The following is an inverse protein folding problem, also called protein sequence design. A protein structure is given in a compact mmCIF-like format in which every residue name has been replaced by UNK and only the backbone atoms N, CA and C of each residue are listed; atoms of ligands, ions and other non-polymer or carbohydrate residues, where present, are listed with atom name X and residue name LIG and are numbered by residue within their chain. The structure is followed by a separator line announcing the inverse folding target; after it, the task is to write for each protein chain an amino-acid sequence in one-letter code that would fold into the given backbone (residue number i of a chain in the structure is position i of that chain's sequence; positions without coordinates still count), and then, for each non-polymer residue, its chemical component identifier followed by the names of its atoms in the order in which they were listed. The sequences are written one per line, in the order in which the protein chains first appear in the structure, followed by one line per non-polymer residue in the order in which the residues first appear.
data_IF_046962222491
#
_entry.id   IF_046962222491
#
_cell.length_a   1.000
_cell.length_b   1.000
_cell.length_c   1.000
_cell.angle_alpha   90.00
_cell.angle_beta   90.00
_cell.angle_gamma   90.00
#
_symmetry.space_group_name_H-M   'P 1'
#
loop_
_entity.id
_entity.type
_entity.pdbx_description
1 polymer ?
#
# COMPACT_ATOMS: atom_id res chain seq x y z
N UNK A 1 -9.15 36.75 44.88
CA UNK A 1 -9.92 37.76 44.24
C UNK A 1 -8.95 37.57 42.64
N UNK A 2 -9.61 37.74 41.49
CA UNK A 2 -9.22 37.55 40.08
C UNK A 2 -7.86 36.89 39.91
N UNK A 3 -8.19 35.17 39.17
CA UNK A 3 -8.24 35.44 37.46
C UNK A 3 -6.79 35.29 36.61
N UNK A 4 -6.48 34.19 35.86
CA UNK A 4 -6.38 34.35 34.94
C UNK A 4 -6.96 33.07 34.22
N UNK A 5 -7.02 33.25 32.79
CA UNK A 5 -7.79 32.82 31.77
C UNK A 5 -6.75 31.97 30.61
N UNK A 6 -7.73 29.94 30.62
CA UNK A 6 -7.35 29.56 29.82
C UNK A 6 -8.29 29.77 28.55
N UNK A 7 -7.43 29.96 27.27
CA UNK A 7 -8.50 30.01 26.26
C UNK A 7 -7.07 29.76 24.80
N UNK A 8 -7.55 28.33 24.37
CA UNK A 8 -6.40 27.79 23.36
C UNK A 8 -6.73 26.49 23.19
N UNK A 9 -7.97 26.00 22.76
CA UNK A 9 -9.08 24.87 22.23
C UNK A 9 -10.37 25.41 21.71
N UNK A 10 -9.70 25.69 19.72
CA UNK A 10 -11.03 25.48 18.85
C UNK A 10 -10.13 25.66 17.72
N UNK A 11 -9.06 25.79 17.06
CA UNK A 11 -8.67 26.19 16.25
C UNK A 11 -8.44 24.97 14.96
N UNK A 12 -7.75 23.20 15.54
CA UNK A 12 -7.69 22.43 15.07
C UNK A 12 -8.39 21.71 14.24
N UNK A 13 -9.40 21.42 15.17
CA UNK A 13 -10.43 20.31 14.80
C UNK A 13 -11.56 20.97 13.74
N UNK A 14 -11.49 22.14 13.30
CA UNK A 14 -12.15 22.70 12.42
C UNK A 14 -11.46 22.56 10.82
N UNK A 15 -10.90 22.97 10.94
CA UNK A 15 -9.66 23.13 9.84
C UNK A 15 -9.91 21.22 8.94
N UNK A 16 -9.30 20.73 9.67
CA UNK A 16 -8.99 19.15 9.86
C UNK A 16 -10.30 18.42 9.34
N UNK A 17 -11.47 18.64 9.93
CA UNK A 17 -13.15 18.65 9.34
C UNK A 17 -12.95 18.23 8.53
N UNK A 18 -13.10 19.97 7.95
CA UNK A 18 -13.36 21.01 6.96
C UNK A 18 -12.40 20.58 5.48
N UNK A 19 -11.25 19.90 5.72
CA UNK A 19 -10.70 19.44 4.76
C UNK A 19 -11.32 17.70 4.08
N UNK A 20 -11.37 16.74 4.99
CA UNK A 20 -11.57 15.65 5.03
C UNK A 20 -13.28 15.66 4.74
N UNK A 21 -13.97 16.61 4.66
CA UNK A 21 -16.04 16.72 4.27
C UNK A 21 -16.02 17.26 2.83
N UNK A 22 -14.58 17.82 2.54
CA UNK A 22 -14.94 18.77 1.21
C UNK A 22 -13.89 17.39 0.14
N UNK A 23 -13.58 16.90 0.47
CA UNK A 23 -12.80 15.40 0.03
C UNK A 23 -14.25 14.46 -0.40
N UNK A 24 -15.11 14.33 0.88
CA UNK A 24 -16.13 13.41 0.61
C UNK A 24 -17.43 14.28 0.23
N UNK A 25 -17.38 15.38 -0.27
CA UNK A 25 -18.42 15.88 -1.03
C UNK A 25 -18.91 15.99 -2.44
N UNK A 26 -17.38 16.86 -2.79
CA UNK A 26 -17.10 16.90 -4.39
C UNK A 26 -17.07 16.11 -5.10
N UNK A 27 -17.25 15.09 -4.72
CA UNK A 27 -16.73 13.48 -5.85
C UNK A 27 -15.52 14.08 -6.62
N UNK A 28 -14.39 14.51 -5.88
CA UNK A 28 -13.30 14.72 -6.32
C UNK A 28 -12.84 13.36 -6.39
N UNK A 29 -11.95 13.35 -8.06
CA UNK A 29 -11.06 12.42 -8.01
C UNK A 29 -9.26 12.79 -7.61
N UNK A 30 -9.59 14.01 -6.64
CA UNK A 30 -8.09 14.30 -5.90
C UNK A 30 -8.02 13.71 -4.28
N UNK A 31 -7.00 13.20 -4.31
CA UNK A 31 -6.07 12.76 -2.84
C UNK A 31 -5.16 13.30 -3.05
N UNK A 32 -4.54 14.45 -2.43
CA UNK A 32 -3.85 15.38 -2.19
C UNK A 32 -2.93 14.38 -1.33
N UNK A 33 -1.90 13.84 -1.35
CA UNK A 33 -0.65 13.61 -0.51
C UNK A 33 -0.80 14.35 0.80
N UNK A 34 -1.05 14.32 1.76
CA UNK A 34 -1.23 15.54 2.96
C UNK A 34 0.35 14.26 4.19
N UNK A 35 0.84 14.81 3.82
CA UNK A 35 2.17 14.14 4.41
C UNK A 35 2.16 15.24 6.32
N UNK A 36 1.37 14.49 7.34
CA UNK A 36 1.93 14.50 8.66
C UNK A 36 3.07 14.34 9.18
N UNK A 37 3.86 15.32 9.56
CA UNK A 37 5.10 14.83 10.49
C UNK A 37 4.73 14.51 10.98
N UNK A 38 5.00 13.27 11.24
CA UNK A 38 4.77 12.23 12.67
C UNK A 38 5.82 12.38 13.70
N UNK A 39 5.00 13.07 14.85
CA UNK A 39 5.87 13.15 16.62
C UNK A 39 5.80 11.94 17.25
N UNK A 40 6.76 11.02 17.47
CA UNK A 40 6.77 10.35 18.47
C UNK A 40 6.79 8.96 17.99
N UNK A 41 7.51 8.13 17.67
CA UNK A 41 8.16 6.52 17.43
C UNK A 41 7.46 5.65 18.73
N UNK A 42 6.25 5.14 18.66
CA UNK A 42 6.00 3.84 19.00
C UNK A 42 6.41 2.73 18.36
N UNK A 43 7.17 2.17 18.73
CA UNK A 43 7.10 0.56 18.92
C UNK A 43 6.01 -0.46 17.97
N UNK A 44 6.93 -0.50 16.50
CA UNK A 44 6.87 -1.84 15.91
C UNK A 44 7.22 -2.94 15.36
N UNK A 45 7.11 -3.90 16.49
CA UNK A 45 8.03 -5.31 16.18
C UNK A 45 8.16 -6.01 15.02
N UNK A 46 7.50 -5.36 13.94
CA UNK A 46 7.31 -6.65 13.01
C UNK A 46 7.41 -5.75 11.26
N UNK A 47 8.19 -4.59 11.27
CA UNK A 47 8.13 -3.87 10.19
C UNK A 47 10.05 -4.21 9.89
N UNK A 48 10.06 -4.72 8.44
CA UNK A 48 11.32 -4.90 8.06
C UNK A 48 11.85 -3.42 7.28
N UNK A 49 12.65 -2.56 7.78
CA UNK A 49 12.91 -1.31 6.69
C UNK A 49 14.35 -1.81 5.96
N UNK A 50 14.63 -1.68 4.77
CA UNK A 50 15.76 -1.78 4.09
C UNK A 50 16.03 -0.08 3.02
N UNK A 51 17.60 -0.32 3.28
CA UNK A 51 17.81 1.14 2.35
C UNK A 51 18.32 0.99 0.99
N UNK A 52 17.86 2.16 0.17
CA UNK A 52 18.00 2.19 -1.20
C UNK A 52 18.43 3.63 -1.34
N UNK A 53 19.27 3.76 -2.29
CA UNK A 53 19.82 5.24 -2.72
C UNK A 53 19.29 5.85 -4.32
N UNK A 54 18.87 7.02 -4.32
CA UNK A 54 19.05 7.67 -5.64
C UNK A 54 18.73 9.77 -5.71
N UNK A 55 18.98 10.07 -7.04
CA UNK A 55 19.48 11.25 -7.76
C UNK A 55 18.05 11.92 -7.61
N UNK A 56 18.05 13.40 -6.61
CA UNK A 56 16.92 14.07 -6.68
C UNK A 56 16.56 14.86 -7.46
N UNK A 57 15.49 15.71 -7.75
CA UNK A 57 14.85 16.78 -8.68
C UNK A 57 14.11 18.31 -7.47
N UNK A 58 13.77 19.26 -7.77
CA UNK A 58 13.55 20.48 -7.19
C UNK A 58 12.07 20.28 -7.17
N UNK A 59 11.88 21.56 -6.53
CA UNK A 59 10.36 22.20 -5.82
C UNK A 59 10.16 23.30 -7.21
N UNK A 60 8.44 23.42 -7.42
CA UNK A 60 7.85 24.50 -8.03
C UNK A 60 6.99 24.91 -7.07
N UNK A 61 6.63 26.31 -7.61
CA UNK A 61 5.39 27.24 -6.33
C UNK A 61 4.51 27.39 -6.77
N UNK A 62 3.52 27.68 -5.98
CA UNK A 62 1.91 27.65 -6.37
C UNK A 62 1.52 29.32 -7.43
N UNK A 63 0.90 28.30 -7.87
CA UNK A 63 -0.17 29.56 -8.99
C UNK A 63 -1.56 29.93 -8.44
N UNK A 64 -2.22 31.26 -8.02
CA UNK A 64 -3.59 31.07 -8.16
C UNK A 64 -4.60 31.04 -8.77
N UNK A 65 -5.94 30.17 -8.01
CA UNK A 65 -6.81 29.60 -8.61
C UNK A 65 -7.89 30.87 -9.26
N UNK A 66 -8.61 30.78 -10.35
CA UNK A 66 -9.69 32.11 -10.59
C UNK A 66 -11.09 31.72 -10.51
N UNK A 67 -11.88 32.50 -9.87
CA UNK A 67 -13.44 32.40 -9.64
C UNK A 67 -14.17 32.57 -10.83
N UNK A 68 -15.23 31.89 -11.04
CA UNK A 68 -16.37 32.05 -12.12
C UNK A 68 -17.80 32.54 -11.44
N UNK A 69 -18.45 33.32 -11.85
CA UNK A 69 -20.11 33.94 -11.36
C UNK A 69 -20.68 32.13 -12.62
N UNK A 70 -21.87 32.20 -11.73
CA UNK A 70 -22.67 31.59 -12.70
C UNK A 70 -24.28 32.26 -13.14
N UNK A 71 -24.67 32.54 -14.21
CA UNK A 71 -25.59 32.58 -15.23
C UNK A 71 -27.04 32.47 -14.91
N UNK A 72 -28.02 32.14 -14.51
CA UNK A 72 -29.47 31.32 -15.00
C UNK A 72 -30.12 31.20 -15.81
N UNK A 73 -30.16 30.59 -16.70
CA UNK A 73 -31.06 30.65 -17.89
C UNK A 73 -32.34 29.44 -17.42
N UNK A 74 -33.44 30.41 -17.70
CA UNK A 74 -34.91 29.93 -17.68
C UNK A 74 -35.49 28.49 -18.61
N UNK A 75 -35.94 27.92 -17.99
CA UNK A 75 -36.74 26.98 -18.56
C UNK A 75 -38.20 26.81 -19.45
N UNK A 76 -37.78 26.59 -21.00
CA UNK A 76 -39.12 26.83 -21.65
C UNK A 76 -39.52 25.46 -22.00
N UNK A 77 -40.90 25.14 -21.20
CA UNK A 77 -41.79 23.82 -21.77
C UNK A 77 -42.01 23.54 -22.50
N UNK A 78 -42.05 22.33 -23.29
CA UNK A 78 -42.24 22.23 -24.71
C UNK A 78 -43.13 20.53 -24.45
N UNK A 79 -44.04 20.30 -25.52
CA UNK A 79 -45.87 19.19 -25.39
C UNK A 79 -44.15 18.35 -26.10
N UNK A 80 -44.86 17.24 -25.20
CA UNK A 80 -44.51 15.80 -25.71
C UNK A 80 -44.47 15.21 -26.94
N UNK A 81 -44.23 15.09 -28.11
CA UNK A 81 -44.40 14.44 -29.66
C UNK A 81 -44.12 12.95 -29.50
N UNK A 82 -44.91 11.85 -29.25
CA UNK A 82 -43.79 10.17 -29.13
C UNK A 82 -43.75 9.83 -30.77
N UNK A 83 -42.11 9.86 -30.75
CA UNK A 83 -41.76 9.67 -31.47
C UNK A 83 -41.33 7.62 -31.51
N UNK A 84 -41.57 6.93 -32.35
CA UNK A 84 -41.44 5.77 -32.33
C UNK A 84 -39.70 5.08 -31.91
N UNK A 85 -38.99 5.06 -30.59
CA UNK A 85 -38.03 4.58 -30.01
C UNK A 85 -37.58 3.60 -31.11
N UNK A 86 -36.99 3.61 -31.82
CA UNK A 86 -35.82 2.50 -32.35
C UNK A 86 -34.48 2.16 -31.41
N UNK A 87 -34.70 0.85 -30.66
CA UNK A 87 -33.74 0.97 -29.66
C UNK A 87 -32.36 0.37 -30.44
N UNK A 88 -31.18 1.42 -29.87
CA UNK A 88 -30.01 1.81 -30.33
C UNK A 88 -29.51 0.09 -30.17
N UNK A 89 -29.39 -0.73 -31.07
CA UNK A 89 -28.59 -1.95 -31.05
C UNK A 89 -27.14 -1.54 -30.39
N UNK A 90 -26.83 -1.37 -29.58
CA UNK A 90 -25.06 -1.22 -29.33
C UNK A 90 -24.81 -1.99 -29.63
N UNK A 91 -23.92 -1.89 -30.84
CA UNK A 91 -22.32 -2.45 -31.22
C UNK A 91 -21.65 -2.40 -30.43
N UNK A 92 -21.58 -3.78 -29.51
CA UNK A 92 -20.45 -4.52 -28.77
C UNK A 92 -19.01 -4.39 -29.66
N UNK A 93 -18.44 -2.45 -30.39
CA UNK A 93 -17.08 -3.12 -30.25
C UNK A 93 -16.21 -3.33 -29.46
N UNK A 94 -15.26 -5.21 -28.93
CA UNK A 94 -14.45 -5.58 -28.26
C UNK A 94 -13.28 -4.69 -28.18
N UNK A 95 -13.56 -3.27 -27.71
CA UNK A 95 -12.17 -2.61 -27.35
C UNK A 95 -11.68 -3.24 -26.14
N UNK A 96 -10.59 -4.31 -26.77
CA UNK A 96 -9.26 -5.10 -25.85
C UNK A 96 -8.66 -3.86 -25.47
N UNK A 97 -8.36 -3.62 -24.12
CA UNK A 97 -7.32 -2.50 -23.49
C UNK A 97 -6.02 -3.47 -23.80
N UNK A 98 -5.24 -2.37 -24.08
CA UNK A 98 -3.62 -2.72 -24.40
C UNK A 98 -3.42 -3.30 -23.45
N UNK A 99 -2.83 -4.83 -23.86
CA UNK A 99 -2.27 -6.09 -23.08
C UNK A 99 -1.35 -5.24 -21.26
N UNK A 100 -0.74 -4.68 -21.91
CA UNK A 100 0.62 -3.91 -21.23
C UNK A 100 -0.79 -3.31 -19.72
N UNK A 101 -1.95 -2.53 -20.00
CA UNK A 101 -2.98 -2.03 -19.14
C UNK A 101 -3.26 -3.78 -18.46
N UNK A 102 -3.33 -4.62 -18.55
CA UNK A 102 -4.26 -5.19 -17.93
C UNK A 102 -3.52 -6.34 -16.91
N UNK A 103 -3.74 -5.59 -15.48
CA UNK A 103 -3.05 -6.32 -14.61
C UNK A 103 -3.27 -5.79 -13.33
N UNK A 104 -3.00 -5.67 -12.22
CA UNK A 104 -3.61 -5.24 -11.10
C UNK A 104 -2.12 -4.51 -11.29
N UNK A 105 -2.67 -3.40 -10.50
CA UNK A 105 -1.40 -2.16 -10.44
C UNK A 105 -1.65 -1.42 -8.85
N UNK A 106 -0.86 -1.24 -8.30
CA UNK A 106 -0.93 -0.29 -7.00
C UNK A 106 -0.13 0.54 -7.06
N UNK A 107 -0.26 1.74 -5.53
CA UNK A 107 0.62 3.02 -5.09
C UNK A 107 0.14 2.71 -3.69
N UNK A 108 1.46 2.74 -3.32
CA UNK A 108 1.49 2.83 -1.61
C UNK A 108 1.34 1.42 -0.94
N UNK A 109 0.58 1.40 -0.05
CA UNK A 109 -0.07 0.12 0.45
C UNK A 109 -1.34 -0.06 0.94
N UNK A 110 -2.06 -0.25 -0.68
CA UNK A 110 -3.20 -0.52 -0.78
C UNK A 110 -3.75 -1.77 -0.15
N UNK A 111 -4.92 -2.55 1.07
CA UNK A 111 -5.60 -3.37 1.41
C UNK A 111 -5.71 -3.80 0.19
N UNK A 112 -6.03 -5.41 0.10
CA UNK A 112 -7.07 -6.02 -1.24
C UNK A 112 -8.14 -5.62 -1.15
N UNK A 113 -8.30 -6.01 -2.54
CA UNK A 113 -9.85 -5.53 -3.01
C UNK A 113 -10.94 -6.53 -2.04
N UNK A 114 -10.57 -6.82 -0.42
CA UNK A 114 -11.48 -7.69 0.02
C UNK A 114 -12.02 -6.61 0.94
N UNK A 115 -12.17 -5.51 1.12
CA UNK A 115 -12.59 -4.73 2.28
C UNK A 115 -13.89 -3.84 1.84
N UNK A 116 -14.35 -4.02 0.71
CA UNK A 116 -15.89 -3.90 0.21
C UNK A 116 -16.10 -5.60 -0.54
N UNK A 117 -17.40 -5.49 -0.48
CA UNK A 117 -17.98 -6.67 -0.82
C UNK A 117 -18.95 -6.06 -2.02
N UNK A 118 -18.85 -5.94 -3.05
CA UNK A 118 -19.99 -5.46 -3.77
C UNK A 118 -21.44 -6.38 -3.89
N UNK A 119 -20.95 -7.66 -3.92
CA UNK A 119 -22.48 -8.53 -3.71
C UNK A 119 -23.31 -8.39 -2.74
N UNK A 120 -22.77 -8.25 -1.30
CA UNK A 120 -23.75 -7.79 0.19
C UNK A 120 -23.53 -6.74 0.59
N UNK A 121 -22.75 -5.57 0.12
CA UNK A 121 -22.78 -4.33 0.48
C UNK A 121 -21.76 -4.32 1.80
N UNK A 122 -21.33 -5.07 2.02
CA UNK A 122 -20.40 -5.08 3.73
C UNK A 122 -19.21 -4.34 3.10
N UNK A 123 -18.56 -3.55 4.46
CA UNK A 123 -17.49 -3.13 4.68
C UNK A 123 -16.39 -4.06 5.53
N UNK A 124 -15.37 -4.39 5.17
CA UNK A 124 -14.52 -4.86 6.59
C UNK A 124 -13.50 -3.87 7.14
N UNK A 125 -12.94 -4.20 8.08
CA UNK A 125 -11.84 -3.21 8.71
C UNK A 125 -10.61 -3.63 8.00
N UNK A 126 -9.87 -2.95 7.46
CA UNK A 126 -8.58 -3.25 6.73
C UNK A 126 -7.56 -2.01 7.50
N UNK A 127 -6.43 -2.38 7.15
CA UNK A 127 -5.42 -0.84 7.59
C UNK A 127 -4.47 -1.09 6.14
N UNK A 128 -3.70 0.41 6.32
CA UNK A 128 -2.94 0.56 4.97
C UNK A 128 -3.13 2.51 4.43
N UNK A 129 -2.41 2.47 3.37
CA UNK A 129 -2.68 3.71 2.89
C UNK A 129 -2.01 3.39 1.89
N UNK A 130 -3.10 3.43 0.33
CA UNK A 130 -2.83 3.51 -0.60
C UNK A 130 -4.00 3.13 -1.47
N UNK A 131 -3.81 2.69 -3.07
CA UNK A 131 -4.44 2.80 -4.15
C UNK A 131 -4.32 1.40 -5.09
N UNK A 132 -5.25 0.86 -5.20
CA UNK A 132 -5.42 -0.49 -6.49
C UNK A 132 -5.89 -0.23 -7.03
N UNK A 133 -5.58 -0.52 -8.67
CA UNK A 133 -6.47 -0.50 -9.73
C UNK A 133 -6.07 -1.74 -10.32
N UNK A 134 -7.31 -2.81 -10.76
CA UNK A 134 -7.20 -3.99 -11.66
C UNK A 134 -7.98 -3.48 -13.00
N UNK A 135 -6.95 -3.88 -14.02
CA UNK A 135 -7.81 -3.76 -15.26
C UNK A 135 -7.70 -5.34 -16.06
N UNK A 136 -9.08 -5.50 -16.14
CA UNK A 136 -9.50 -7.25 -16.66
C UNK A 136 -9.21 -7.09 -18.38
N UNK A 137 -8.99 -7.87 -18.87
CA UNK A 137 -8.89 -7.96 -20.07
C UNK A 137 -9.75 -7.75 -21.20
N UNK A 138 -11.65 -8.13 -20.70
CA UNK A 138 -12.65 -7.64 -20.85
C UNK A 138 -13.15 -6.28 -20.94
N UNK A 139 -12.14 -5.10 -20.43
CA UNK A 139 -12.10 -3.94 -20.06
C UNK A 139 -13.15 -3.70 -18.96
N UNK A 140 -13.15 -4.65 -17.75
CA UNK A 140 -14.26 -4.57 -16.89
C UNK A 140 -12.93 -3.78 -15.98
N UNK A 141 -12.86 -2.97 -15.26
CA UNK A 141 -12.15 -1.99 -13.85
C UNK A 141 -12.54 -2.47 -12.33
N UNK A 142 -11.68 -2.20 -11.54
CA UNK A 142 -11.82 -2.72 -10.38
C UNK A 142 -10.85 -1.31 -9.51
N UNK A 143 -11.09 -0.33 -8.82
CA UNK A 143 -10.68 0.46 -7.99
C UNK A 143 -10.93 0.64 -6.76
N UNK A 144 -10.02 0.81 -5.59
CA UNK A 144 -9.78 0.81 -4.38
C UNK A 144 -8.97 1.78 -3.84
N UNK A 145 -9.55 2.37 -3.00
CA UNK A 145 -8.22 3.44 -2.61
C UNK A 145 -9.05 3.38 -0.78
N UNK A 146 -7.36 3.33 -0.21
CA UNK A 146 -7.81 3.85 1.63
C UNK A 146 -6.55 4.38 2.40
N UNK A 147 -7.38 5.47 3.13
CA UNK A 147 -6.58 6.29 4.18
C UNK A 147 -7.14 5.97 5.04
N UNK A 148 -5.97 5.56 6.10
CA UNK A 148 -6.17 6.00 7.65
C UNK A 148 -5.22 6.87 8.12
N UNK A 149 -5.35 7.56 9.15
CA UNK A 149 -4.84 8.96 9.82
C UNK A 149 -5.33 8.65 11.40
N UNK A 150 -4.46 8.62 12.35
CA UNK A 150 -4.44 8.42 13.33
C UNK A 150 -4.03 9.92 14.28
N UNK A 151 -4.85 10.73 14.93
CA UNK A 151 -4.03 11.88 15.86
C UNK A 151 -4.62 11.48 16.92
N UNK A 152 -3.58 11.71 18.15
CA UNK A 152 -3.71 11.23 19.53
C UNK A 152 -4.51 10.09 20.04
N UNK A 153 -5.93 10.21 20.21
CA UNK A 153 -6.92 8.89 20.54
C UNK A 153 -7.83 8.66 19.11
N UNK A 154 -8.19 9.85 18.20
CA UNK A 154 -9.14 9.89 17.44
C UNK A 154 -8.47 9.05 16.30
N UNK A 155 -8.74 8.22 15.80
CA UNK A 155 -8.92 7.75 14.43
C UNK A 155 -9.73 7.83 12.74
N UNK A 156 -9.25 8.43 12.06
CA UNK A 156 -9.94 8.56 10.48
C UNK A 156 -9.64 8.10 9.65
N UNK A 157 -10.72 7.14 8.86
CA UNK A 157 -10.63 6.28 7.62
C UNK A 157 -11.60 6.96 6.31
N UNK A 158 -10.84 6.93 5.24
CA UNK A 158 -11.57 7.06 4.29
C UNK A 158 -11.37 5.68 3.37
N UNK A 159 -12.39 5.14 2.80
CA UNK A 159 -12.55 3.92 1.90
C UNK A 159 -13.19 4.10 1.11
N UNK A 160 -12.75 3.72 -0.61
CA UNK A 160 -13.34 4.23 -1.87
C UNK A 160 -13.28 2.85 -2.62
N UNK A 161 -14.22 2.38 -3.41
CA UNK A 161 -14.37 0.89 -4.00
C UNK A 161 -15.36 1.74 -5.16
N UNK A 162 -14.77 1.75 -6.35
CA UNK A 162 -15.09 1.71 -7.64
C UNK A 162 -14.90 0.53 -8.86
N UNK A 163 -16.18 -0.35 -9.47
CA UNK A 163 -15.78 -0.87 -10.56
C UNK A 163 -16.98 -0.21 -11.48
N UNK A 164 -16.17 -0.63 -12.83
CA UNK A 164 -17.18 -0.25 -13.96
C UNK A 164 -15.93 -0.78 -15.32
N UNK A 165 -16.43 -0.23 -16.44
CA UNK A 165 -15.67 -0.35 -17.70
C UNK A 165 -14.59 0.77 -18.07
N UNK A 166 -13.36 0.17 -18.42
CA UNK A 166 -12.44 1.14 -19.41
C UNK A 166 -12.18 0.49 -20.79
N UNK A 167 -11.66 2.07 -20.99
CA UNK A 167 -11.58 1.94 -22.43
C UNK A 167 -10.47 2.75 -22.81
N UNK A 168 -9.65 2.70 -23.57
CA UNK A 168 -7.98 3.26 -23.93
C UNK A 168 -8.43 4.06 -25.37
N UNK A 169 -7.84 5.26 -25.98
CA UNK A 169 -8.16 5.78 -26.76
C UNK A 169 -6.84 7.11 -27.15
N UNK A 170 -5.72 6.60 -27.89
CA UNK A 170 -4.55 7.18 -27.64
C UNK A 170 -3.83 7.01 -26.34
N UNK A 171 -3.38 8.43 -25.95
CA UNK A 171 -3.23 8.57 -24.48
C UNK A 171 -4.46 8.90 -23.41
N UNK A 172 -5.35 8.43 -23.89
CA UNK A 172 -6.42 9.33 -23.05
C UNK A 172 -7.39 7.61 -22.56
N UNK A 173 -7.46 7.46 -21.15
CA UNK A 173 -7.76 6.08 -20.61
C UNK A 173 -9.42 6.69 -19.84
N UNK A 174 -10.63 6.21 -20.38
CA UNK A 174 -11.69 6.23 -20.04
C UNK A 174 -12.62 5.32 -19.09
N UNK A 175 -12.65 5.52 -17.72
CA UNK A 175 -13.32 5.31 -16.77
C UNK A 175 -15.00 5.55 -16.64
N UNK A 176 -15.67 4.33 -17.23
CA UNK A 176 -16.66 4.38 -16.78
C UNK A 176 -17.63 3.54 -15.51
N UNK A 177 -17.70 4.19 -14.29
CA UNK A 177 -17.90 3.47 -13.16
C UNK A 177 -19.65 3.32 -13.33
N UNK A 178 -19.63 2.17 -12.94
CA UNK A 178 -20.96 1.56 -12.96
C UNK A 178 -21.20 1.15 -11.30
N UNK A 179 -19.97 1.30 -10.10
CA UNK A 179 -20.78 1.14 -8.78
C UNK A 179 -19.73 2.12 -8.18
N UNK A 180 -20.15 2.90 -7.37
CA UNK A 180 -19.17 3.85 -6.93
C UNK A 180 -19.32 3.89 -5.08
N UNK A 181 -18.96 3.48 -4.27
CA UNK A 181 -18.78 3.65 -2.67
C UNK A 181 -17.88 3.98 -2.16
N UNK A 182 -17.99 5.27 -1.27
CA UNK A 182 -16.91 5.98 -0.64
C UNK A 182 -17.66 5.76 0.91
N UNK A 183 -17.00 5.07 1.95
CA UNK A 183 -16.80 5.29 3.16
C UNK A 183 -15.77 6.30 4.12
N UNK A 184 -16.72 6.75 5.34
CA UNK A 184 -15.55 7.90 5.70
C UNK A 184 -15.74 7.12 7.20
N UNK A 185 -14.98 6.68 8.19
CA UNK A 185 -15.31 6.22 9.80
C UNK A 185 -14.28 7.46 10.39
N UNK A 186 -14.91 7.69 11.66
CA UNK A 186 -14.22 8.33 12.95
C UNK A 186 -14.19 7.77 13.79
N UNK A 187 -13.15 7.59 14.46
CA UNK A 187 -13.76 7.03 16.20
C UNK A 187 -12.73 7.94 16.77
N UNK A 188 -13.87 8.65 17.36
CA UNK A 188 -12.77 9.58 18.78
C UNK A 188 -13.36 9.63 20.04
N UNK A 189 -13.80 8.55 20.70
CA UNK A 189 -14.71 8.05 21.63
C UNK A 189 -15.81 7.95 21.43
N UNK A 190 -16.48 8.31 20.14
CA UNK A 190 -17.69 7.62 19.53
C UNK A 190 -17.30 7.10 18.28
N UNK A 191 -17.65 6.48 17.64
CA UNK A 191 -17.67 6.23 15.73
C UNK A 191 -19.17 6.77 15.27
N UNK A 192 -18.32 7.37 14.46
CA UNK A 192 -19.05 8.26 13.35
C UNK A 192 -18.76 7.68 12.24
N UNK A 193 -19.92 6.86 11.11
CA UNK A 193 -19.53 6.03 10.38
C UNK A 193 -20.38 7.09 9.01
N UNK A 194 -20.17 7.53 7.87
CA UNK A 194 -20.34 7.87 7.00
C UNK A 194 -20.62 6.95 5.40
N UNK A 195 -21.48 6.30 4.95
CA UNK A 195 -21.46 5.61 3.29
C UNK A 195 -22.10 6.84 2.24
N UNK A 196 -21.12 7.25 1.41
CA UNK A 196 -21.67 7.63 0.26
C UNK A 196 -21.68 6.92 -1.25
N UNK A 197 -22.86 7.07 -2.30
CA UNK A 197 -22.34 6.90 -3.27
C UNK A 197 -21.88 7.69 -4.02
N UNK A 198 -21.14 7.63 -5.23
CA UNK A 198 -19.96 8.26 -5.69
C UNK A 198 -20.51 9.01 -7.12
N UNK A 199 -20.40 9.65 -8.04
CA UNK A 199 -20.97 10.26 -9.08
C UNK A 199 -20.49 9.00 -10.32
N UNK A 200 -21.32 8.76 -10.88
CA UNK A 200 -21.40 7.87 -12.26
C UNK A 200 -20.84 8.10 -13.76
N UNK A 201 -20.49 9.45 -13.18
CA UNK A 201 -20.01 10.60 -14.53
C UNK A 201 -18.59 9.56 -14.96
N UNK A 202 -18.33 8.98 -16.22
CA UNK A 202 -16.92 9.01 -17.20
C UNK A 202 -16.11 9.90 -16.86
N UNK A 203 -14.94 9.05 -15.86
CA UNK A 203 -13.88 10.02 -16.12
C UNK A 203 -12.47 9.48 -17.07
N UNK A 204 -12.30 10.71 -17.73
CA UNK A 204 -11.44 10.73 -18.99
C UNK A 204 -9.64 10.82 -18.50
N UNK A 205 -8.89 10.72 -18.13
CA UNK A 205 -7.54 10.55 -17.63
C UNK A 205 -6.23 10.19 -18.61
N UNK A 206 -5.60 11.15 -18.82
CA UNK A 206 -4.54 10.73 -19.39
C UNK A 206 -3.57 9.80 -18.93
N UNK A 207 -2.72 8.99 -19.43
CA UNK A 207 -2.21 7.95 -19.18
C UNK A 207 -0.76 7.32 -19.80
N UNK A 208 0.34 6.84 -19.00
CA UNK A 208 1.67 6.04 -20.13
C UNK A 208 1.74 5.37 -19.35
N UNK A 209 2.46 4.34 -19.78
CA UNK A 209 3.17 3.30 -19.26
C UNK A 209 4.44 3.51 -20.04
N UNK A 210 5.58 2.61 -18.66
CA UNK A 210 7.10 3.40 -18.64
C UNK A 210 7.24 1.77 -17.88
N UNK A 211 8.23 1.21 -19.14
CA UNK A 211 9.77 0.50 -18.54
C UNK A 211 10.77 1.23 -17.63
N UNK A 212 10.10 1.41 -16.25
CA UNK A 212 11.20 1.72 -15.64
C UNK A 212 12.58 0.87 -15.31
N UNK A 213 13.44 1.97 -15.49
CA UNK A 213 14.76 1.72 -15.13
C UNK A 213 15.44 0.45 -14.36
N UNK A 214 14.61 0.64 -13.24
CA UNK A 214 15.12 -0.47 -12.14
C UNK A 214 14.42 -1.90 -12.78
N UNK A 215 13.38 -1.55 -13.91
CA UNK A 215 12.64 -3.04 -14.01
C UNK A 215 11.29 -3.13 -13.62
N UNK A 216 10.98 -2.31 -13.21
CA UNK A 216 9.15 -2.11 -13.34
C UNK A 216 8.69 -1.66 -14.02
N UNK A 217 7.55 -2.56 -14.41
CA UNK A 217 6.09 -1.98 -15.04
C UNK A 217 5.66 -0.69 -14.08
N UNK A 218 5.41 0.68 -14.85
CA UNK A 218 5.06 1.58 -14.36
C UNK A 218 3.85 1.94 -15.23
N UNK A 219 2.88 2.30 -14.56
CA UNK A 219 1.66 2.64 -15.28
C UNK A 219 1.42 4.13 -14.40
N UNK A 220 0.80 5.31 -15.35
CA UNK A 220 1.18 6.52 -14.58
C UNK A 220 -0.24 6.96 -15.30
N UNK A 221 -1.13 7.16 -14.59
CA UNK A 221 -2.22 7.68 -14.57
C UNK A 221 -2.97 8.83 -14.11
N UNK A 222 -3.46 9.94 -14.40
CA UNK A 222 -3.59 11.45 -14.45
C UNK A 222 -2.85 12.73 -15.12
N UNK A 223 -2.91 13.73 -14.36
CA UNK A 223 -2.25 15.07 -15.22
C UNK A 223 -0.96 15.34 -15.14
N UNK A 224 0.13 16.01 -15.47
CA UNK A 224 1.28 16.01 -14.88
C UNK A 224 1.25 16.76 -13.92
N UNK A 225 0.26 17.64 -13.12
CA UNK A 225 -0.04 18.07 -11.86
C UNK A 225 -0.46 17.51 -10.39
N UNK A 226 -1.41 15.95 -11.13
CA UNK A 226 -2.00 15.04 -10.36
C UNK A 226 -1.91 13.63 -10.84
N UNK A 227 -1.10 13.64 -11.10
CA UNK A 227 -0.92 12.00 -11.49
C UNK A 227 -0.58 11.02 -10.47
N UNK A 228 -0.73 10.10 -10.62
CA UNK A 228 -0.82 8.70 -9.64
C UNK A 228 0.14 7.93 -10.59
N UNK A 229 1.10 7.27 -9.79
CA UNK A 229 2.00 6.06 -10.75
C UNK A 229 1.73 4.98 -9.61
N UNK A 230 1.63 3.92 -10.37
CA UNK A 230 0.77 2.68 -9.88
C UNK A 230 2.19 1.76 -10.22
N UNK A 231 2.52 1.00 -9.34
CA UNK A 231 3.29 -0.24 -9.98
C UNK A 231 2.50 -1.98 -10.02
N UNK A 232 2.51 -2.19 -11.34
CA UNK A 232 2.19 -4.16 -11.73
C UNK A 232 2.28 -4.84 -10.48
N UNK A 233 0.91 -5.37 -10.14
CA UNK A 233 1.24 -6.90 -9.03
C UNK A 233 2.03 -7.97 -9.48
N UNK A 234 2.41 -8.54 -8.65
CA UNK A 234 3.51 -9.54 -9.21
C UNK A 234 5.10 -8.88 -8.76
N UNK A 235 5.44 -8.10 -8.37
CA UNK A 235 6.69 -7.32 -8.02
C UNK A 235 7.48 -8.61 -7.59
N UNK A 236 7.33 -9.93 -7.28
CA UNK A 236 8.21 -11.22 -7.20
C UNK A 236 9.26 -10.73 -8.03
N UNK A 237 9.89 -10.51 -8.91
CA UNK A 237 10.88 -9.80 -9.64
C UNK A 237 12.12 -8.69 -8.41
N UNK A 238 11.04 -7.58 -8.06
CA UNK A 238 11.89 -6.96 -7.48
C UNK A 238 12.42 -7.51 -5.94
N UNK A 239 11.24 -8.31 -5.49
CA UNK A 239 11.64 -9.08 -3.86
C UNK A 239 12.43 -9.97 -4.01
N UNK A 240 13.20 -10.66 -5.95
CA UNK A 240 13.87 -11.33 -5.68
C UNK A 240 15.16 -11.10 -5.25
N UNK A 241 16.07 -12.06 -5.11
CA UNK A 241 17.27 -11.50 -4.59
C UNK A 241 17.33 -11.66 -3.28
N UNK A 242 18.81 -11.11 -2.36
CA UNK A 242 19.62 -11.18 -0.95
C UNK A 242 19.56 -9.84 -0.59
N UNK A 243 18.43 -9.99 0.85
CA UNK A 243 18.31 -8.93 1.60
C UNK A 243 18.55 -9.44 3.09
N UNK A 244 19.37 -8.24 3.65
CA UNK A 244 19.75 -8.33 4.94
C UNK A 244 19.79 -7.21 5.81
N UNK A 245 19.78 -7.19 7.00
CA UNK A 245 19.88 -6.26 7.94
C UNK A 245 21.40 -5.85 8.12
N UNK A 246 21.83 -4.67 8.00
CA UNK A 246 23.01 -3.81 8.18
C UNK A 246 24.43 -5.20 7.86
N UNK A 247 25.15 -5.14 8.80
CA UNK A 247 26.48 -5.30 8.38
C UNK A 247 27.05 -6.85 8.78
N UNK A 248 26.32 -7.82 8.26
CA UNK A 248 26.14 -8.96 7.54
C UNK A 248 27.20 -9.51 6.82
N UNK A 249 27.43 -10.54 7.17
CA UNK A 249 29.24 -10.77 6.11
C UNK A 249 28.65 -11.98 5.17
N UNK A 250 28.75 -12.61 3.92
CA UNK A 250 28.36 -12.73 3.07
C UNK A 250 27.39 -13.87 3.53
N UNK A 251 26.14 -13.78 2.81
CA UNK A 251 24.77 -14.70 3.41
C UNK A 251 25.48 -16.29 3.31
N UNK A 252 24.32 -16.87 4.83
CA UNK A 252 24.68 -18.41 4.29
C UNK A 252 25.65 -18.81 5.71
N UNK A 253 25.42 -18.46 6.83
CA UNK A 253 25.53 -18.86 7.81
C UNK A 253 25.12 -20.24 7.91
N UNK A 254 24.79 -21.00 7.15
CA UNK A 254 24.19 -22.46 7.64
C UNK A 254 24.59 -22.84 5.98
N UNK A 255 25.25 -23.87 6.39
CA UNK A 255 24.93 -25.08 4.66
C UNK A 255 24.17 -26.22 4.28
N UNK A 256 23.30 -26.08 4.09
CA UNK A 256 22.07 -27.09 4.13
C UNK A 256 23.03 -28.59 3.55
N UNK A 257 23.65 -28.79 2.85
CA UNK A 257 24.45 -29.60 2.63
C UNK A 257 25.46 -30.22 3.07
N UNK A 258 26.26 -29.68 4.72
CA UNK A 258 26.29 -30.00 5.63
C UNK A 258 25.79 -30.22 7.01
N UNK A 259 25.04 -29.64 6.99
CA UNK A 259 23.85 -29.38 8.34
C UNK A 259 24.82 -28.16 9.07
N UNK A 260 25.60 -27.56 8.76
CA UNK A 260 26.80 -26.81 9.83
C UNK A 260 26.27 -25.57 9.79
N UNK A 261 26.54 -24.51 10.70
CA UNK A 261 26.51 -23.27 10.98
C UNK A 261 27.51 -22.59 10.72
N UNK A 262 28.01 -21.71 10.49
CA UNK A 262 28.94 -20.28 10.96
C UNK A 262 28.61 -20.14 12.11
N UNK A 263 29.67 -20.30 12.52
CA UNK A 263 29.59 -19.75 14.44
C UNK A 263 29.81 -18.26 14.75
N UNK A 264 30.99 -17.93 13.52
CA UNK A 264 31.86 -16.51 13.27
C UNK A 264 30.87 -15.35 12.90
N UNK A 265 29.68 -15.73 12.41
CA UNK A 265 29.03 -14.62 10.97
C UNK A 265 28.32 -13.00 11.63
N UNK A 266 28.95 -12.49 12.18
CA UNK A 266 27.85 -11.39 12.54
C UNK A 266 26.05 -11.60 12.94
N UNK A 267 25.86 -10.40 13.82
CA UNK A 267 24.43 -10.95 13.94
C UNK A 267 23.51 -9.87 12.76
N UNK A 268 22.33 -10.54 12.80
CA UNK A 268 20.95 -9.93 11.94
C UNK A 268 20.49 -10.89 11.30
N UNK A 269 19.66 -10.80 10.68
CA UNK A 269 18.33 -11.47 9.28
C UNK A 269 18.65 -11.13 8.00
N UNK A 270 18.91 -12.07 6.91
CA UNK A 270 18.59 -12.24 5.82
C UNK A 270 17.86 -13.03 5.16
N UNK A 271 17.21 -12.68 3.90
CA UNK A 271 16.61 -13.08 3.10
C UNK A 271 16.96 -13.52 1.63
N UNK A 272 16.56 -14.58 0.83
CA UNK A 272 17.02 -14.61 -0.14
C UNK A 272 15.81 -15.27 -0.93
N UNK A 273 15.03 -14.14 -1.59
CA UNK A 273 14.07 -14.81 -2.60
C UNK A 273 14.08 -14.71 -3.39
N UNK A 274 13.72 -16.11 -4.59
CA UNK A 274 14.01 -16.70 -5.86
C UNK A 274 12.26 -16.28 -6.40
N UNK A 275 12.95 -16.18 -7.73
CA UNK A 275 11.71 -15.80 -9.01
C UNK A 275 10.60 -16.90 -9.08
N UNK A 276 11.22 -18.44 -8.13
CA UNK A 276 10.12 -19.24 -8.42
C UNK A 276 9.46 -19.46 -7.49
N UNK A 277 9.01 -18.43 -6.53
CA UNK A 277 8.10 -18.53 -5.03
C UNK A 277 8.88 -19.02 -4.13
N UNK A 278 10.36 -19.41 -4.31
CA UNK A 278 11.07 -19.78 -3.04
C UNK A 278 11.66 -18.84 -1.98
N UNK A 279 12.23 -19.52 -0.82
CA UNK A 279 12.75 -17.97 -0.11
C UNK A 279 13.68 -19.35 1.05
N UNK A 280 14.76 -18.67 0.74
CA UNK A 280 16.07 -18.79 1.78
C UNK A 280 15.91 -17.95 3.29
N UNK A 281 15.89 -17.94 4.61
CA UNK A 281 15.78 -17.02 5.50
C UNK A 281 17.05 -17.54 6.59
N UNK A 282 17.67 -16.50 6.90
CA UNK A 282 18.68 -17.21 8.20
C UNK A 282 18.37 -15.62 9.34
N UNK A 283 18.74 -16.23 10.57
CA UNK A 283 18.59 -15.18 11.54
C UNK A 283 20.19 -15.65 12.25
N UNK A 284 20.59 -14.83 12.89
CA UNK A 284 21.87 -14.96 14.48
C UNK A 284 21.25 -13.76 14.75
N UNK A 285 21.11 -14.34 16.60
CA UNK A 285 21.05 -13.67 17.42
C UNK A 285 21.18 -13.79 19.01
N UNK A 286 21.05 -13.32 19.62
CA UNK A 286 21.85 -13.38 20.96
C UNK A 286 20.57 -13.12 21.91
N UNK A 287 20.11 -13.62 23.08
CA UNK A 287 19.52 -13.01 24.53
C UNK A 287 20.69 -12.29 25.09
N UNK A 288 19.52 -11.61 26.34
CA UNK A 288 20.25 -10.86 27.21
C UNK A 288 20.94 -11.69 27.79
N UNK A 289 22.27 -11.00 28.63
CA UNK A 289 23.21 -11.41 29.46
C UNK A 289 22.86 -11.62 31.22
N UNK A 290 22.59 -13.17 31.73
CA UNK A 290 22.58 -13.31 33.13
C UNK A 290 23.20 -12.55 33.35
N UNK A 291 23.32 -12.68 35.28
CA UNK A 291 24.44 -11.78 36.21
C UNK A 291 25.74 -12.18 36.16
N UNK A 292 26.11 -13.16 35.26
CA UNK A 292 27.31 -14.08 35.21
C UNK A 292 28.08 -13.21 33.49
N UNK A 293 27.51 -12.73 32.68
CA UNK A 293 27.52 -12.25 31.48
C UNK A 293 27.13 -13.11 30.96
N UNK A 294 26.92 -14.46 30.77
CA UNK A 294 26.52 -15.37 30.38
C UNK A 294 25.18 -15.15 29.33
N UNK A 295 24.86 -15.51 28.09
CA UNK A 295 23.61 -15.48 27.33
C UNK A 295 23.88 -16.74 26.22
N UNK A 296 22.68 -16.48 26.26
CA UNK A 296 21.98 -17.43 24.51
C UNK A 296 21.82 -17.00 23.20
N UNK A 297 22.91 -17.78 22.42
CA UNK A 297 23.12 -17.36 21.24
C UNK A 297 22.31 -18.37 20.38
N UNK A 298 21.54 -17.92 19.47
CA UNK A 298 20.63 -18.98 18.47
C UNK A 298 21.40 -18.47 16.82
N UNK A 299 21.21 -19.48 16.02
CA UNK A 299 20.92 -19.73 14.62
C UNK A 299 19.76 -19.95 14.42
N UNK A 300 19.14 -19.61 13.20
CA UNK A 300 17.68 -20.16 13.07
C UNK A 300 18.15 -19.72 11.16
N UNK A 301 18.00 -20.95 10.57
CA UNK A 301 17.66 -21.22 8.98
C UNK A 301 16.27 -21.89 8.93
N UNK A 302 15.90 -21.47 7.46
CA UNK A 302 14.67 -22.06 6.96
C UNK A 302 14.73 -21.74 5.04
N UNK A 303 13.70 -22.73 5.22
CA UNK A 303 13.29 -22.64 3.84
C UNK A 303 12.12 -22.79 2.77
N UNK A 304 11.36 -22.16 2.14
CA UNK A 304 10.01 -22.46 1.87
C UNK A 304 9.37 -21.61 0.78
N UNK A 305 8.12 -21.12 0.65
CA UNK A 305 7.39 -20.43 -0.63
C UNK A 305 7.30 -19.30 -0.08
N UNK A 306 7.20 -18.35 -0.43
CA UNK A 306 6.45 -16.94 -0.59
C UNK A 306 5.62 -16.55 -1.91
N UNK A 307 4.19 -15.75 -1.38
CA UNK A 307 3.40 -14.97 -2.31
C UNK A 307 3.55 -13.66 -2.30
N UNK A 308 3.31 -13.13 -3.12
CA UNK A 308 3.15 -11.33 -2.91
C UNK A 308 1.90 -11.14 -3.09
N UNK A 309 1.10 -10.61 -2.62
CA UNK A 309 -0.31 -10.09 -3.31
C UNK A 309 -0.96 -9.06 -2.10
N UNK A 310 -0.48 -7.55 -3.93
CA UNK A 310 -0.70 -6.16 -3.11
C UNK A 310 -0.02 -5.79 -2.44
N UNK A 311 0.34 -5.25 -1.25
CA UNK A 311 1.20 -4.96 0.15
C UNK A 311 1.41 -6.19 1.01
N UNK A 312 1.19 -7.68 0.76
CA UNK A 312 1.46 -8.44 1.37
C UNK A 312 2.32 -9.53 1.01
N UNK A 313 3.44 -10.06 2.04
CA UNK A 313 4.11 -10.97 1.59
C UNK A 313 3.70 -12.34 2.39
N UNK A 314 3.34 -13.24 2.45
CA UNK A 314 3.04 -14.63 2.55
C UNK A 314 4.21 -15.42 2.48
N UNK A 315 5.02 -15.98 3.85
CA UNK A 315 5.62 -16.70 3.97
C UNK A 315 5.30 -18.22 4.69
N UNK A 316 5.79 -19.66 3.85
CA UNK A 316 5.19 -20.69 4.54
C UNK A 316 6.52 -21.60 3.94
N UNK A 317 7.08 -21.81 5.38
CA UNK A 317 8.45 -22.46 5.91
C UNK A 317 8.52 -24.19 5.51
N UNK A 318 9.27 -24.47 4.87
CA UNK A 318 9.00 -25.99 4.58
C UNK A 318 10.05 -27.05 5.06
N UNK A 319 11.27 -26.71 5.73
CA UNK A 319 12.29 -26.76 6.06
C UNK A 319 13.32 -26.07 6.99
N UNK A 320 14.01 -26.29 7.92
CA UNK A 320 14.47 -25.72 8.55
C UNK A 320 15.15 -26.04 9.57
N UNK A 321 16.49 -25.20 10.33
CA UNK A 321 17.36 -25.78 11.45
C UNK A 321 17.40 -24.66 12.59
N UNK A 322 17.19 -24.88 14.17
CA UNK A 322 17.64 -24.21 15.00
C UNK A 322 18.82 -24.34 15.74
N UNK A 323 20.10 -23.88 15.69
CA UNK A 323 21.00 -23.85 16.70
C UNK A 323 21.06 -23.07 17.69
N UNK A 324 21.16 -23.75 19.11
CA UNK A 324 21.13 -22.49 20.59
C UNK A 324 22.34 -23.04 20.97
N UNK A 325 23.04 -22.05 21.96
CA UNK A 325 24.70 -22.68 22.52
C UNK A 325 24.54 -21.19 23.18
N UNK A 326 24.84 -21.58 24.44
CA UNK A 326 25.33 -21.03 25.48
C UNK A 326 26.66 -20.29 25.44
N UNK A 327 26.87 -18.81 25.86
CA UNK A 327 27.96 -18.51 25.84
C UNK A 327 29.06 -18.82 27.03
N UNK A 328 28.84 -19.59 27.97
CA UNK A 328 29.39 -19.96 29.19
C UNK A 328 29.19 -21.36 29.56
N UNK A 329 30.09 -21.97 29.92
CA UNK A 329 30.61 -23.29 30.17
C UNK A 329 29.14 -23.64 30.89
N UNK A 330 28.30 -25.47 30.78
CA UNK A 330 29.35 -26.16 29.75
C UNK A 330 29.04 -25.37 28.35
N UNK A 331 29.60 -25.51 27.03
CA UNK A 331 29.22 -24.81 25.79
C UNK A 331 28.67 -26.01 24.81
N UNK A 332 27.27 -26.02 25.51
CA UNK A 332 26.46 -27.54 25.33
C UNK A 332 25.74 -26.94 23.95
N UNK A 333 25.93 -26.68 22.66
CA UNK A 333 25.01 -26.53 21.43
C UNK A 333 24.08 -27.81 21.20
N UNK A 334 23.19 -27.47 20.71
CA UNK A 334 21.61 -28.16 21.12
C UNK A 334 21.18 -27.56 19.19
N UNK A 335 21.50 -28.53 18.52
CA UNK A 335 20.55 -28.24 17.22
C UNK A 335 19.54 -29.44 16.76
N UNK A 336 18.56 -28.67 16.67
CA UNK A 336 17.28 -29.62 16.05
C UNK A 336 16.63 -28.71 14.85
N UNK A 337 15.97 -29.77 14.06
CA UNK A 337 14.76 -29.57 13.32
C UNK A 337 13.63 -28.58 13.60
N UNK A 338 13.70 -27.41 13.17
CA UNK A 338 12.98 -25.70 13.49
C UNK A 338 12.00 -25.41 12.17
N UNK A 339 10.89 -25.27 12.32
CA UNK A 339 10.10 -24.32 11.51
C UNK A 339 9.20 -23.52 12.35
N UNK A 340 9.06 -22.48 11.80
CA UNK A 340 8.09 -21.30 12.27
C UNK A 340 6.96 -21.73 11.45
N UNK A 341 5.77 -21.51 12.04
CA UNK A 341 4.39 -21.12 11.55
C UNK A 341 4.59 -20.28 10.17
N UNK A 342 3.67 -20.42 9.63
CA UNK A 342 3.24 -19.33 8.57
C UNK A 342 3.26 -17.57 8.98
N UNK A 343 4.32 -16.80 8.05
CA UNK A 343 4.22 -15.56 8.66
C UNK A 343 3.61 -14.68 7.51
N UNK A 344 2.65 -13.76 7.91
CA UNK A 344 2.14 -13.01 6.61
C UNK A 344 2.84 -11.53 7.31
N UNK A 345 3.74 -10.32 6.06
CA UNK A 345 4.29 -9.83 6.42
C UNK A 345 3.60 -8.33 5.73
N UNK A 346 3.57 -6.64 6.01
CA UNK A 346 3.30 -6.19 5.44
C UNK A 346 4.51 -5.64 5.11
N UNK A 347 4.59 -5.75 3.79
CA UNK A 347 5.78 -5.25 2.49
C UNK A 347 5.56 -3.98 1.75
N UNK A 348 6.58 -3.04 2.22
CA UNK A 348 5.99 -1.96 1.37
C UNK A 348 7.43 -1.41 0.66
N UNK A 349 7.41 -1.04 -0.60
CA UNK A 349 8.61 -0.08 -1.22
C UNK A 349 8.13 1.30 -0.63
N UNK A 350 9.08 1.54 0.11
CA UNK A 350 9.15 3.05 0.63
C UNK A 350 10.60 3.52 -0.19
N UNK A 351 10.54 4.81 -1.06
CA UNK A 351 11.54 5.50 -1.37
C UNK A 351 11.77 6.42 -0.57
N UNK A 352 13.24 6.59 0.41
CA UNK A 352 13.47 7.25 1.81
C UNK A 352 14.59 8.10 0.70
N UNK A 353 14.10 9.39 0.70
CA UNK A 353 14.93 10.63 1.10
C UNK A 353 15.85 10.68 1.89
N UNK A 354 17.40 10.16 1.46
CA UNK A 354 19.09 10.41 1.58
C UNK A 354 19.28 10.20 2.98
N UNK A 355 18.47 10.52 3.89
CA UNK A 355 19.25 11.56 5.11
C UNK A 355 18.84 10.99 6.61
N UNK A 356 18.74 9.56 6.93
CA UNK A 356 19.19 8.92 8.13
C UNK A 356 19.41 7.84 8.13
N UNK A 357 20.66 7.94 9.32
CA UNK A 357 21.50 6.29 9.60
C UNK A 357 21.02 5.71 10.80
N UNK A 358 21.19 4.70 10.82
CA UNK A 358 20.36 3.83 11.77
C UNK A 358 21.40 4.19 13.26
#
# INVERSE_FOLDING_TARGET
MVSLFCKQHNYLTSGLLGVILTLALVGVSEWRSVYAVDAGESDTTNAIYLPIVTVGKAEAQPIATPTFTATPTTASTATPTTTPTVKPTVTTIPSTLPHQLVATWYSGNAPLNDFYNPQTGEWRDVNGLGQMIVFANDGAYTYTGFLRLQVGACRSEVSTYKQGTAAVSGNALTLTPTLVKTRSLMICGNTQETITDGPYDPIIQPWTFVDGDDGHEQLTIGTASEATTYYKAGMVQSLAGVWQSDDLGPIGFYSPATTTFDLESSEGMWFDFGLDGRYRYGERNHGTADDEGCFNQWWIYQEGTYTVVGGRLSMTPQTGMLRQQNSCPPYEAVQNPWLDDARDYTWFYRDRNADIKL
#
